data_IF_994276936163
#
_entry.id   IF_994276936163
#
_cell.length_a   1.000
_cell.length_b   1.000
_cell.length_c   1.000
_cell.angle_alpha   90.00
_cell.angle_beta   90.00
_cell.angle_gamma   90.00
#
_symmetry.space_group_name_H-M   'P 1'
#
loop_
_entity.id
_entity.type
_entity.pdbx_description
1 polymer ?
#
# COMPACT_ATOMS: atom_id res chain seq x y z
N UNK A 1 55.25 -49.33 82.38
CA UNK A 1 55.48 -49.66 81.38
C UNK A 1 54.78 -50.13 80.49
N UNK A 2 54.53 -49.77 79.35
CA UNK A 2 54.42 -49.91 77.95
C UNK A 2 53.47 -51.14 78.16
N UNK A 3 52.52 -51.22 77.51
CA UNK A 3 51.97 -52.08 75.99
C UNK A 3 50.88 -51.70 75.23
N UNK A 4 50.92 -51.30 74.49
CA UNK A 4 49.92 -50.76 73.71
C UNK A 4 49.27 -51.64 72.85
N UNK A 5 47.89 -51.52 72.83
CA UNK A 5 47.20 -52.80 72.29
C UNK A 5 46.54 -52.37 71.02
N UNK A 6 46.45 -53.79 70.22
CA UNK A 6 46.10 -54.09 68.81
C UNK A 6 45.17 -53.09 67.77
N UNK A 7 44.27 -52.58 68.93
CA UNK A 7 43.25 -51.46 68.26
C UNK A 7 44.24 -50.30 67.43
N UNK A 8 45.09 -50.02 68.19
CA UNK A 8 45.91 -49.02 67.02
C UNK A 8 46.79 -49.28 65.57
N UNK A 9 47.05 -50.44 65.14
CA UNK A 9 47.06 -51.58 64.25
C UNK A 9 45.92 -51.28 63.66
N UNK A 10 44.97 -52.28 63.85
CA UNK A 10 43.63 -52.22 63.33
C UNK A 10 42.85 -50.81 62.41
N UNK A 11 43.26 -49.59 63.29
CA UNK A 11 42.71 -48.58 62.79
C UNK A 11 43.62 -47.87 61.33
N UNK A 12 45.09 -48.68 61.76
CA UNK A 12 46.05 -48.09 60.29
C UNK A 12 45.68 -48.58 58.97
N UNK A 13 45.50 -50.30 59.70
CA UNK A 13 45.41 -50.72 58.59
C UNK A 13 44.40 -50.25 57.80
N UNK A 14 42.78 -49.70 58.38
CA UNK A 14 41.76 -49.37 57.77
C UNK A 14 41.42 -48.13 56.95
N UNK A 15 42.55 -47.15 57.28
CA UNK A 15 42.38 -45.79 56.58
C UNK A 15 43.03 -45.99 55.13
N UNK A 16 44.50 -47.29 55.60
CA UNK A 16 45.01 -47.22 54.00
C UNK A 16 44.19 -48.09 52.99
N UNK A 17 43.05 -48.64 53.21
CA UNK A 17 42.32 -49.32 51.94
C UNK A 17 41.35 -48.05 51.35
N UNK A 18 41.01 -47.13 52.86
CA UNK A 18 40.41 -45.87 51.76
C UNK A 18 41.16 -44.78 50.77
N UNK A 19 42.34 -44.83 50.70
CA UNK A 19 42.89 -44.51 49.81
C UNK A 19 43.06 -44.79 48.47
N UNK A 20 42.72 -46.13 48.05
CA UNK A 20 42.40 -46.47 46.64
C UNK A 20 41.35 -46.52 45.97
N UNK A 21 40.00 -46.23 46.65
CA UNK A 21 38.60 -45.49 45.90
C UNK A 21 38.51 -44.51 45.01
N UNK A 22 39.47 -43.69 45.39
CA UNK A 22 39.54 -42.52 44.59
C UNK A 22 39.78 -42.53 43.05
N UNK A 23 40.33 -43.21 41.91
CA UNK A 23 40.65 -43.18 40.77
C UNK A 23 40.24 -44.19 40.19
N UNK A 24 38.30 -43.81 39.48
CA UNK A 24 37.82 -44.10 38.80
C UNK A 24 37.52 -42.92 37.66
N UNK A 25 38.06 -42.23 36.59
CA UNK A 25 37.44 -41.13 35.80
C UNK A 25 36.53 -42.32 34.88
N UNK A 26 35.17 -42.01 35.37
CA UNK A 26 33.96 -42.55 34.12
C UNK A 26 33.49 -41.19 32.91
N UNK A 27 34.34 -40.95 32.23
CA UNK A 27 34.31 -40.74 31.08
C UNK A 27 32.58 -40.62 30.79
N UNK A 28 31.76 -39.73 30.92
CA UNK A 28 30.69 -39.69 30.26
C UNK A 28 30.69 -38.40 28.96
N UNK A 29 30.90 -39.34 28.03
CA UNK A 29 30.79 -38.32 26.70
C UNK A 29 29.26 -39.37 26.31
N UNK A 30 28.16 -38.51 26.89
CA UNK A 30 26.42 -38.62 26.78
C UNK A 30 26.91 -38.43 24.94
N UNK A 31 26.25 -39.76 24.11
CA UNK A 31 25.57 -39.83 23.01
C UNK A 31 24.67 -39.01 22.87
N UNK A 32 24.87 -38.34 21.97
CA UNK A 32 23.68 -37.00 21.14
C UNK A 32 22.47 -37.70 21.08
N UNK A 33 21.50 -38.05 21.57
CA UNK A 33 20.14 -38.35 21.28
C UNK A 33 19.56 -37.49 20.29
N UNK A 34 19.77 -38.15 18.61
CA UNK A 34 19.32 -37.09 18.09
C UNK A 34 18.24 -37.12 17.96
N UNK A 35 17.48 -35.66 18.28
CA UNK A 35 16.05 -35.43 18.34
C UNK A 35 15.63 -35.60 17.13
N UNK A 36 14.88 -36.73 17.10
CA UNK A 36 13.54 -36.77 15.91
C UNK A 36 12.60 -35.52 15.97
N UNK A 37 13.33 -34.26 15.68
CA UNK A 37 11.81 -33.65 15.20
C UNK A 37 11.44 -33.99 14.06
N UNK A 38 9.71 -33.53 14.69
CA UNK A 38 8.68 -33.44 13.14
C UNK A 38 9.17 -32.19 12.16
N UNK A 39 9.45 -32.92 10.91
CA UNK A 39 9.75 -31.54 10.27
C UNK A 39 8.60 -31.73 9.03
N UNK A 40 8.44 -30.91 8.37
CA UNK A 40 7.17 -30.58 7.24
C UNK A 40 7.96 -30.08 5.77
N UNK A 41 7.22 -30.67 4.82
CA UNK A 41 7.80 -30.21 3.65
C UNK A 41 7.49 -29.18 3.08
N UNK A 42 7.17 -27.75 3.07
CA UNK A 42 6.36 -26.83 2.03
C UNK A 42 6.12 -27.16 0.84
N UNK A 43 5.30 -26.73 0.67
CA UNK A 43 4.89 -26.96 -0.86
C UNK A 43 4.80 -25.28 -1.16
N UNK A 44 5.72 -25.79 -2.56
CA UNK A 44 6.15 -24.29 -3.54
C UNK A 44 4.96 -23.90 -4.49
N UNK A 45 3.94 -22.94 -4.01
CA UNK A 45 2.55 -22.89 -5.44
C UNK A 45 3.51 -21.43 -5.26
N UNK A 46 2.92 -21.00 -6.95
CA UNK A 46 3.35 -19.27 -7.28
C UNK A 46 1.86 -18.67 -6.41
N UNK A 47 2.65 -17.68 -6.00
CA UNK A 47 1.67 -16.53 -5.30
C UNK A 47 1.32 -15.39 -5.66
N UNK A 48 0.52 -14.71 -5.90
CA UNK A 48 0.47 -13.26 -6.66
C UNK A 48 0.31 -12.32 -4.91
N UNK A 49 1.19 -11.40 -5.29
CA UNK A 49 0.66 -10.23 -4.29
C UNK A 49 0.23 -9.27 -4.76
N UNK A 50 -1.56 -8.88 -4.37
CA UNK A 50 -2.10 -8.09 -4.57
C UNK A 50 -1.98 -6.86 -3.66
N UNK A 51 -1.45 -5.81 -4.24
CA UNK A 51 -1.70 -4.79 -2.94
C UNK A 51 -3.02 -3.33 -3.63
N UNK A 52 -3.68 -3.03 -2.33
CA UNK A 52 -5.05 -2.40 -2.90
C UNK A 52 -4.71 -0.90 -2.29
N UNK A 53 -4.78 0.08 -3.08
CA UNK A 53 -4.90 0.89 -3.00
C UNK A 53 -5.95 2.07 -3.34
N UNK A 54 -5.78 3.17 -2.49
CA UNK A 54 -7.45 4.34 -2.50
C UNK A 54 -7.06 4.20 -3.59
N UNK A 55 -7.71 5.24 -4.76
CA UNK A 55 -7.97 5.94 -5.76
C UNK A 55 -8.97 6.70 -5.68
N UNK A 56 -8.87 7.89 -6.44
CA UNK A 56 -10.42 8.66 -7.03
C UNK A 56 -10.79 8.38 -8.04
N UNK A 57 -11.42 8.24 -8.80
CA UNK A 57 -12.12 8.67 -10.30
C UNK A 57 -12.57 10.37 -10.29
N UNK A 58 -11.65 10.42 -11.62
CA UNK A 58 -12.21 12.22 -12.51
C UNK A 58 -12.42 12.24 -13.16
N UNK A 59 -13.25 12.85 -13.53
CA UNK A 59 -13.26 13.34 -14.92
C UNK A 59 -12.31 13.79 -15.66
N UNK A 60 -11.95 12.88 -16.88
CA UNK A 60 -11.30 13.09 -17.86
C UNK A 60 -11.22 14.38 -18.68
N UNK A 61 -12.23 15.33 -18.94
CA UNK A 61 -12.66 16.60 -18.94
C UNK A 61 -13.33 17.54 -18.19
N UNK A 62 -13.39 18.29 -17.89
CA UNK A 62 -14.63 19.28 -16.93
C UNK A 62 -14.44 20.98 -17.77
N UNK A 63 -15.59 21.21 -18.32
CA UNK A 63 -15.77 22.10 -18.78
C UNK A 63 -16.68 23.04 -18.39
N UNK A 64 -16.57 24.35 -17.90
CA UNK A 64 -17.41 24.82 -17.52
C UNK A 64 -18.14 26.42 -18.35
N UNK A 65 -19.30 26.20 -19.22
CA UNK A 65 -20.00 26.69 -20.53
C UNK A 65 -20.25 28.25 -19.80
N UNK A 66 -19.61 29.18 -20.59
CA UNK A 66 -19.30 30.57 -19.98
C UNK A 66 -20.23 31.52 -21.20
N UNK A 67 -20.63 32.40 -21.48
CA UNK A 67 -20.61 33.71 -22.35
C UNK A 67 -19.86 34.12 -22.64
N UNK A 68 -19.54 34.46 -24.00
CA UNK A 68 -18.41 35.12 -24.93
C UNK A 68 -18.76 36.68 -24.67
N UNK A 69 -20.07 36.84 -24.52
CA UNK A 69 -20.60 37.82 -24.65
C UNK A 69 -21.70 38.36 -23.75
N UNK A 70 -21.66 39.57 -23.75
CA UNK A 70 -22.86 40.19 -23.06
C UNK A 70 -24.49 40.07 -23.44
N UNK A 71 -25.69 39.62 -22.69
CA UNK A 71 -26.72 39.53 -23.11
C UNK A 71 -27.52 38.50 -22.48
N UNK A 72 -28.68 38.03 -22.42
CA UNK A 72 -29.67 37.18 -21.80
C UNK A 72 -29.98 36.55 -22.27
N UNK A 73 -30.69 35.08 -22.02
CA UNK A 73 -30.42 34.32 -22.58
C UNK A 73 -31.83 33.95 -23.17
N UNK A 74 -32.31 33.96 -24.51
CA UNK A 74 -33.49 33.94 -25.16
C UNK A 74 -33.77 32.67 -25.29
N UNK A 75 -32.90 31.83 -25.28
CA UNK A 75 -33.71 30.02 -24.76
C UNK A 75 -32.72 29.35 -24.70
N UNK A 76 -33.03 28.02 -23.71
CA UNK A 76 -31.93 26.65 -23.48
C UNK A 76 -33.01 25.38 -24.51
N UNK A 77 -31.60 24.90 -25.00
CA UNK A 77 -31.71 24.00 -26.22
C UNK A 77 -31.56 22.80 -25.94
N UNK A 78 -31.16 22.55 -24.42
CA UNK A 78 -30.39 21.49 -24.02
C UNK A 78 -31.08 20.92 -22.74
N UNK A 79 -31.43 20.18 -22.56
CA UNK A 79 -32.39 19.38 -21.29
C UNK A 79 -30.81 19.48 -19.99
N UNK A 80 -31.18 19.29 -18.88
CA UNK A 80 -30.16 18.67 -17.83
C UNK A 80 -30.39 17.57 -17.92
N UNK A 81 -28.22 16.62 -17.75
CA UNK A 81 -27.68 15.95 -17.84
C UNK A 81 -28.13 14.99 -19.44
N UNK A 82 -28.57 15.83 -20.36
CA UNK A 82 -28.61 15.33 -21.67
C UNK A 82 -26.76 14.99 -22.17
N UNK A 83 -26.59 13.86 -23.08
CA UNK A 83 -25.30 13.88 -23.74
C UNK A 83 -25.56 15.28 -25.00
N UNK A 84 -24.52 15.82 -25.27
CA UNK A 84 -24.34 16.79 -26.08
C UNK A 84 -22.53 16.37 -26.82
N UNK A 85 -22.99 16.81 -28.69
CA UNK A 85 -22.09 17.01 -29.31
C UNK A 85 -21.23 18.25 -29.57
N UNK A 86 -19.77 18.19 -29.86
CA UNK A 86 -19.06 19.31 -30.09
C UNK A 86 -19.95 20.12 -31.32
N UNK A 87 -19.88 21.66 -31.39
CA UNK A 87 -20.37 22.74 -32.14
C UNK A 87 -22.52 22.07 -32.02
N UNK A 88 -22.64 21.45 -31.09
CA UNK A 88 -23.74 21.53 -30.86
C UNK A 88 -24.97 22.90 -29.96
N UNK A 89 -25.66 23.86 -30.39
CA UNK A 89 -26.30 24.48 -29.76
C UNK A 89 -27.15 24.63 -28.46
N UNK A 90 -26.10 25.15 -27.53
CA UNK A 90 -26.81 24.82 -25.93
C UNK A 90 -27.76 25.87 -25.57
N UNK A 91 -26.95 27.12 -25.85
CA UNK A 91 -27.74 28.54 -25.84
C UNK A 91 -28.12 29.28 -26.39
N UNK A 92 -29.35 30.02 -26.96
CA UNK A 92 -29.44 31.25 -27.47
C UNK A 92 -29.70 32.35 -26.84
N UNK A 93 -28.50 33.35 -27.01
CA UNK A 93 -28.55 34.67 -26.50
C UNK A 93 -28.92 35.68 -27.42
N UNK A 94 -29.86 36.52 -26.77
CA UNK A 94 -30.25 37.95 -27.29
C UNK A 94 -29.50 39.03 -26.39
N UNK A 95 -29.16 39.88 -27.79
CA UNK A 95 -28.66 41.19 -27.42
C UNK A 95 -28.62 42.03 -28.49
N UNK A 96 -29.28 42.78 -27.85
CA UNK A 96 -30.33 44.30 -28.96
C UNK A 96 -28.88 44.61 -29.18
N UNK A 97 -27.51 45.08 -28.68
CA UNK A 97 -26.65 45.49 -28.60
C UNK A 97 -25.91 45.38 -30.18
N UNK A 98 -25.60 43.81 -30.38
CA UNK A 98 -25.15 43.51 -31.63
C UNK A 98 -26.39 43.20 -32.55
N UNK A 99 -27.37 43.55 -32.00
CA UNK A 99 -28.05 43.79 -33.62
C UNK A 99 -28.25 44.47 -34.18
N UNK A 100 -28.11 45.73 -33.62
CA UNK A 100 -27.81 47.16 -33.53
C UNK A 100 -26.94 47.02 -34.51
N UNK A 101 -25.78 47.05 -34.13
CA UNK A 101 -24.36 46.80 -34.77
C UNK A 101 -24.51 46.16 -35.94
N UNK A 102 -24.65 45.25 -36.08
CA UNK A 102 -24.83 44.61 -37.15
C UNK A 102 -24.92 44.87 -38.02
N UNK A 103 -27.44 45.71 -37.98
CA UNK A 103 -27.61 46.39 -38.60
C UNK A 103 -26.80 47.69 -39.24
N UNK A 104 -26.25 48.12 -38.57
CA UNK A 104 -25.09 49.55 -38.98
C UNK A 104 -24.07 49.25 -40.14
N UNK A 105 -23.35 47.99 -39.55
CA UNK A 105 -22.02 47.84 -40.56
C UNK A 105 -22.94 47.43 -41.76
N UNK A 106 -24.06 46.28 -41.98
CA UNK A 106 -24.61 46.14 -43.18
C UNK A 106 -24.99 47.52 -44.09
N UNK A 107 -25.82 48.35 -43.24
CA UNK A 107 -25.73 49.56 -43.85
C UNK A 107 -24.77 50.25 -44.35
N UNK A 108 -23.42 50.33 -43.88
CA UNK A 108 -22.58 50.96 -44.03
C UNK A 108 -21.27 50.14 -45.62
N UNK A 109 -21.87 48.70 -45.12
CA UNK A 109 -21.67 47.97 -46.32
C UNK A 109 -21.94 47.95 -47.68
N UNK A 110 -22.95 48.35 -47.41
CA UNK A 110 -23.82 48.30 -48.82
C UNK A 110 -23.90 49.56 -49.17
N UNK A 111 -23.96 51.04 -48.68
CA UNK A 111 -23.21 52.39 -49.20
C UNK A 111 -21.94 51.99 -49.73
N UNK A 112 -20.74 51.67 -49.29
CA UNK A 112 -19.38 51.36 -50.23
C UNK A 112 -19.20 50.82 -51.00
N UNK A 113 -20.75 49.49 -51.27
CA UNK A 113 -20.82 48.38 -52.11
C UNK A 113 -21.46 49.21 -53.78
N UNK A 114 -22.62 50.33 -53.30
CA UNK A 114 -22.87 51.68 -54.28
C UNK A 114 -22.25 52.33 -54.32
N UNK A 115 -21.62 52.63 -53.93
CA UNK A 115 -20.17 54.33 -54.39
C UNK A 115 -19.19 53.38 -55.49
#
# INVERSE_FOLDING_TARGET
>A
MSKIPNVIWKTLLFTGLISFASCKGKNQQTAEASGKHKVIHPIVTDTTYLTEYVAEINSVQNIEIRSRVRGYIQQILVDEGSYVKEGQILFKLSSRIFQEELLKAKSQLKSAEAE
#
